data_IF_737345909213
#
_entry.id   IF_737345909213
#
_cell.length_a   1.000
_cell.length_b   1.000
_cell.length_c   1.000
_cell.angle_alpha   90.00
_cell.angle_beta   90.00
_cell.angle_gamma   90.00
#
_symmetry.space_group_name_H-M   'P 1'
#
loop_
_entity.id
_entity.type
_entity.pdbx_description
1 polymer ?
#
# COMPACT_ATOMS: atom_id res chain seq x y z
N UNK A 1 6.44 -19.38 -13.36
CA UNK A 1 6.79 -18.96 -12.15
C UNK A 1 7.14 -17.61 -12.03
N UNK A 2 6.65 -16.17 -11.90
CA UNK A 2 7.19 -15.25 -11.87
C UNK A 2 6.83 -14.51 -10.32
N UNK A 3 7.64 -14.60 -9.70
CA UNK A 3 8.32 -14.14 -8.51
C UNK A 3 8.77 -12.68 -8.54
N UNK A 4 8.36 -12.00 -8.67
CA UNK A 4 8.75 -10.69 -9.21
C UNK A 4 8.12 -10.00 -7.67
N UNK A 5 8.32 -10.28 -6.41
CA UNK A 5 7.14 -10.15 -5.13
C UNK A 5 7.88 -8.82 -4.80
N UNK A 6 7.13 -7.34 -4.53
CA UNK A 6 8.21 -6.47 -3.87
C UNK A 6 8.35 -6.64 -2.22
N UNK A 7 9.03 -6.00 -1.84
CA UNK A 7 9.37 -6.69 0.11
C UNK A 7 9.54 -5.19 0.33
N UNK A 8 8.51 -4.77 1.40
CA UNK A 8 8.46 -3.76 1.88
C UNK A 8 9.20 -4.14 3.17
N UNK A 9 9.87 -3.15 3.51
CA UNK A 9 9.96 -2.76 5.55
C UNK A 9 9.20 -2.73 5.98
N UNK A 10 8.96 -2.91 7.45
CA UNK A 10 7.62 -2.97 8.35
C UNK A 10 8.43 -2.72 9.50
N UNK A 11 7.83 -1.92 10.44
CA UNK A 11 8.12 -1.96 11.73
C UNK A 11 7.53 -1.89 12.39
N UNK A 12 7.15 -2.80 13.98
CA UNK A 12 6.03 -2.91 14.75
C UNK A 12 6.35 -1.54 15.82
N UNK A 13 5.14 -0.63 15.87
CA UNK A 13 5.51 0.22 17.05
C UNK A 13 4.22 -0.28 18.44
N UNK A 14 5.33 -0.26 19.44
CA UNK A 14 4.68 -0.96 20.79
C UNK A 14 3.38 0.25 21.24
N UNK A 15 2.30 -0.43 21.93
CA UNK A 15 1.19 -0.05 23.01
C UNK A 15 0.32 1.17 21.78
N UNK A 16 0.46 0.19 20.32
CA UNK A 16 -0.51 0.72 18.82
C UNK A 16 -0.98 0.16 18.23
N UNK A 17 -2.01 0.21 18.00
CA UNK A 17 -2.93 -0.68 17.17
C UNK A 17 -3.18 0.10 15.56
N UNK A 18 -3.72 -0.76 14.52
CA UNK A 18 -4.52 -0.31 13.53
C UNK A 18 -5.77 -0.11 14.24
N UNK A 19 -5.78 1.23 13.71
CA UNK A 19 -7.72 1.54 13.81
C UNK A 19 -7.82 2.37 12.47
N UNK A 20 -9.55 1.82 12.16
CA UNK A 20 -10.12 2.71 10.78
C UNK A 20 -9.14 2.72 9.75
N UNK A 21 -8.72 1.53 9.56
CA UNK A 21 -7.99 0.92 8.17
C UNK A 21 -8.71 0.92 6.92
N UNK A 22 -7.95 1.70 5.97
CA UNK A 22 -8.95 1.96 4.39
C UNK A 22 -7.98 1.25 3.86
N UNK A 23 -8.45 1.05 2.55
CA UNK A 23 -8.14 0.35 0.97
C UNK A 23 -8.45 1.85 -0.14
N UNK A 24 -7.08 2.76 -0.85
CA UNK A 24 -6.90 3.43 -1.26
C UNK A 24 -7.43 2.41 -3.06
N UNK A 25 -8.58 3.39 -3.61
CA UNK A 25 -8.79 3.06 -4.99
C UNK A 25 -7.10 2.56 -5.72
N UNK A 26 -7.03 1.80 -6.77
CA UNK A 26 -5.94 2.06 -7.81
C UNK A 26 -4.97 3.57 -7.57
N UNK A 27 -3.78 3.59 -7.05
CA UNK A 27 -3.75 4.75 -7.26
C UNK A 27 -2.62 5.55 -8.74
N UNK A 28 -2.66 4.19 -9.66
CA UNK A 28 -2.15 4.33 -10.67
C UNK A 28 -2.83 3.44 -12.19
N UNK A 29 -2.41 4.05 -12.83
CA UNK A 29 -2.54 2.79 -14.05
C UNK A 29 -1.54 2.38 -14.64
N UNK A 30 -1.51 1.54 -15.90
CA UNK A 30 -0.48 1.21 -16.34
C UNK A 30 0.66 2.10 -16.94
N UNK A 31 2.04 1.71 -16.81
CA UNK A 31 3.13 2.75 -17.73
C UNK A 31 2.77 3.97 -16.92
N UNK A 32 2.46 4.41 -15.89
CA UNK A 32 2.13 5.38 -15.43
C UNK A 32 3.32 5.44 -13.88
N UNK A 33 3.75 7.33 -13.98
CA UNK A 33 4.60 7.26 -12.73
C UNK A 33 3.53 7.98 -12.30
N UNK A 34 3.61 7.64 -11.20
CA UNK A 34 2.79 8.13 -9.87
C UNK A 34 3.53 8.54 -8.49
N UNK A 35 3.03 9.35 -7.86
CA UNK A 35 3.54 9.83 -6.68
C UNK A 35 2.73 10.07 -5.99
N UNK A 36 2.31 8.96 -4.77
CA UNK A 36 0.96 8.85 -3.59
C UNK A 36 1.05 9.50 -1.95
N UNK A 37 0.67 10.16 -1.81
CA UNK A 37 0.93 10.53 -0.17
C UNK A 37 -0.11 9.60 0.85
N UNK A 38 -0.10 9.02 2.11
CA UNK A 38 -1.33 8.64 2.64
C UNK A 38 -1.89 9.78 3.48
N UNK A 39 -3.42 9.63 3.54
CA UNK A 39 -4.30 10.62 3.61
C UNK A 39 -3.59 11.20 5.30
N UNK A 40 -3.59 12.55 5.41
CA UNK A 40 -3.68 13.05 7.09
C UNK A 40 -4.13 12.49 7.90
N UNK A 41 -3.28 12.35 8.91
CA UNK A 41 -2.79 11.60 10.39
C UNK A 41 -3.12 10.07 10.66
N UNK A 42 -2.99 9.36 8.97
CA UNK A 42 -2.81 8.08 9.04
C UNK A 42 -1.15 7.79 8.54
N UNK A 43 -0.93 6.44 8.55
CA UNK A 43 -0.17 5.82 7.65
C UNK A 43 -0.03 4.69 7.31
N UNK A 44 0.99 4.28 6.29
CA UNK A 44 1.13 3.28 5.44
C UNK A 44 0.95 1.75 6.08
N UNK A 45 -0.20 1.18 6.16
CA UNK A 45 -0.07 -0.14 6.61
C UNK A 45 0.05 -1.85 6.04
N UNK A 46 0.07 -1.55 4.61
CA UNK A 46 0.05 -2.49 3.45
C UNK A 46 0.23 -2.22 1.97
N UNK A 47 0.64 -2.93 1.13
CA UNK A 47 0.59 -2.72 -0.21
C UNK A 47 -0.07 -3.73 -1.10
N UNK A 48 -0.87 -3.54 -1.90
CA UNK A 48 -1.15 -4.46 -3.15
C UNK A 48 -1.54 -3.94 -4.36
N UNK A 49 -0.81 -4.72 -5.03
CA UNK A 49 -0.93 -4.93 -6.72
C UNK A 49 -1.57 -5.50 -7.58
N UNK A 50 -1.73 -5.43 -8.71
CA UNK A 50 -2.42 -6.07 -9.62
C UNK A 50 -1.15 -6.33 -10.56
N UNK A 51 -0.66 -7.38 -11.33
CA UNK A 51 0.10 -7.50 -12.51
C UNK A 51 -0.48 -7.73 -13.46
N UNK A 52 -0.69 -7.37 -15.23
CA UNK A 52 -0.76 -7.65 -15.99
C UNK A 52 0.42 -8.35 -17.33
N UNK A 53 0.38 -8.83 -17.49
CA UNK A 53 1.37 -9.80 -18.05
C UNK A 53 1.41 -9.05 -20.50
N UNK A 54 0.49 -8.79 -20.02
CA UNK A 54 0.34 -7.69 -21.33
C UNK A 54 1.44 -6.75 -21.49
N UNK A 55 1.11 -6.26 -20.45
CA UNK A 55 1.71 -4.86 -20.42
C UNK A 55 3.06 -4.24 -19.13
N UNK A 56 3.79 -6.34 -18.45
CA UNK A 56 4.16 -6.43 -17.81
C UNK A 56 4.77 -5.70 -16.71
N UNK A 57 3.56 -4.83 -16.35
CA UNK A 57 3.53 -3.52 -15.38
C UNK A 57 2.46 -4.16 -14.13
N UNK A 58 2.54 -3.47 -13.14
CA UNK A 58 1.97 -3.16 -11.67
C UNK A 58 1.20 -1.70 -11.75
N UNK A 59 -0.61 -2.24 -11.02
CA UNK A 59 -1.25 -1.54 -10.86
C UNK A 59 -1.34 -1.48 -9.27
N UNK A 60 -1.02 -0.09 -8.62
CA UNK A 60 -1.09 -0.74 -6.86
C UNK A 60 -1.99 0.20 -6.34
N UNK A 61 -2.60 -0.05 -5.43
CA UNK A 61 -3.07 0.10 -4.11
C UNK A 61 -2.48 -0.10 -2.96
N UNK A 62 -2.80 0.88 -1.88
CA UNK A 62 -2.21 1.28 -0.12
C UNK A 62 -3.42 1.08 0.16
N UNK A 63 -3.04 0.55 1.23
CA UNK A 63 -3.51 0.29 3.08
C UNK A 63 -3.11 1.17 3.76
N UNK A 64 -4.01 1.95 4.27
CA UNK A 64 -3.50 2.98 5.17
C UNK A 64 -4.78 3.10 6.50
N UNK A 65 -3.96 3.04 7.99
CA UNK A 65 -4.72 3.33 8.99
C UNK A 65 -4.27 4.45 9.63
N UNK A 66 -5.38 4.91 11.00
CA UNK A 66 -5.20 5.50 11.88
C UNK A 66 -4.53 4.45 12.94
N UNK A 67 -3.75 5.60 13.70
CA UNK A 67 -3.38 4.84 15.09
C UNK A 67 -4.18 5.23 16.67
N UNK A 68 -4.37 4.07 16.91
CA UNK A 68 -5.02 4.11 18.35
C UNK A 68 -4.73 3.71 19.47
N UNK A 69 -4.08 3.98 20.55
CA UNK A 69 -3.57 3.42 21.59
C UNK A 69 -4.17 1.98 22.36
N UNK A 70 -3.34 1.22 22.22
CA UNK A 70 -3.40 -0.14 22.78
C UNK A 70 -2.47 -0.82 23.16
#
# INVERSE_FOLDING_TARGET
MEIEGWKFKCCRVNNYCNYNCLWAPFVNNFDEQFTWHVPHLNYLAGAGSYHANMQEDRRWRYKYCARRSC
#
